data_IF_192866140837
#
_entry.id   IF_192866140837
#
_cell.length_a   1.000
_cell.length_b   1.000
_cell.length_c   1.000
_cell.angle_alpha   90.00
_cell.angle_beta   90.00
_cell.angle_gamma   90.00
#
_symmetry.space_group_name_H-M   'P 1'
#
loop_
_entity.id
_entity.type
_entity.pdbx_description
1 polymer ?
#
# COMPACT_ATOMS: atom_id res chain seq x y z
N UNK A 1 12.55 -21.92 13.40
CA UNK A 1 11.18 -22.02 12.79
C UNK A 1 10.04 -21.65 13.49
N UNK A 2 10.40 -22.04 15.09
CA UNK A 2 9.14 -21.62 16.20
C UNK A 2 8.97 -20.36 16.50
N UNK A 3 9.80 -19.57 16.42
CA UNK A 3 9.91 -18.00 16.56
C UNK A 3 9.15 -16.84 15.93
N UNK A 4 9.55 -17.18 14.76
CA UNK A 4 8.43 -16.18 13.78
C UNK A 4 6.80 -16.61 13.63
N UNK A 5 6.20 -17.62 14.56
CA UNK A 5 4.96 -17.57 14.44
C UNK A 5 4.52 -17.07 15.59
N UNK A 6 5.03 -17.14 16.92
CA UNK A 6 4.81 -16.60 17.82
C UNK A 6 4.72 -14.80 17.85
N UNK A 7 5.37 -14.35 17.16
CA UNK A 7 5.40 -12.80 16.30
C UNK A 7 4.39 -12.58 15.62
N UNK A 8 3.97 -13.20 14.80
CA UNK A 8 2.81 -12.97 13.92
C UNK A 8 1.60 -13.67 14.89
N UNK A 9 1.93 -13.93 15.81
CA UNK A 9 -0.01 -14.27 16.75
C UNK A 9 0.09 -13.26 17.32
N UNK A 10 1.33 -12.55 18.35
CA UNK A 10 1.16 -11.62 19.10
C UNK A 10 0.88 -9.88 18.24
N UNK A 11 1.42 -10.22 17.06
CA UNK A 11 1.48 -9.04 16.23
C UNK A 11 0.22 -9.05 15.56
N UNK A 12 -0.84 -10.40 15.19
CA UNK A 12 -1.77 -9.92 14.73
C UNK A 12 -3.04 -9.42 15.95
N UNK A 13 -2.66 -9.38 17.32
CA UNK A 13 -4.02 -8.57 18.25
C UNK A 13 -3.58 -7.03 18.09
N UNK A 14 -2.23 -6.95 17.95
CA UNK A 14 -2.14 -5.49 18.04
C UNK A 14 -2.54 -4.73 16.75
N UNK A 15 -2.68 -5.19 15.59
CA UNK A 15 -2.84 -5.05 14.66
C UNK A 15 -3.74 -5.35 14.56
N UNK A 16 -5.06 -6.14 15.43
CA UNK A 16 -6.31 -6.42 15.07
C UNK A 16 -6.45 -5.20 16.09
N UNK A 17 -5.98 -4.50 17.24
CA UNK A 17 -6.57 -3.34 18.05
C UNK A 17 -6.44 -1.80 17.04
N UNK A 18 -5.32 -1.97 16.40
CA UNK A 18 -4.80 -0.72 15.38
C UNK A 18 -5.95 -0.55 13.96
N UNK A 19 -6.43 -2.05 13.44
CA UNK A 19 -6.87 -2.02 12.51
C UNK A 19 -8.62 -1.40 12.85
N UNK A 20 -8.49 -1.53 14.38
CA UNK A 20 -10.39 -1.48 15.16
C UNK A 20 -10.22 0.43 15.22
N UNK A 21 -9.07 0.54 15.62
CA UNK A 21 -8.75 1.82 15.88
C UNK A 21 -8.97 2.73 14.83
N UNK A 22 -8.04 2.04 13.51
CA UNK A 22 -8.27 2.96 12.59
C UNK A 22 -9.59 2.75 11.46
N UNK A 23 -10.15 1.88 11.57
CA UNK A 23 -11.58 1.35 11.12
C UNK A 23 -12.62 2.50 12.08
N UNK A 24 -11.99 3.01 12.64
CA UNK A 24 -13.34 3.68 13.68
C UNK A 24 -12.75 5.33 13.12
N UNK A 25 -11.89 5.59 12.63
CA UNK A 25 -11.66 6.92 11.76
C UNK A 25 -11.97 6.31 10.31
N UNK A 26 -12.43 5.37 9.51
CA UNK A 26 -12.21 5.17 8.19
C UNK A 26 -13.54 5.86 7.17
N UNK A 27 -14.19 7.49 7.46
CA UNK A 27 -14.77 7.96 6.78
C UNK A 27 -14.71 8.99 6.01
N UNK A 28 -13.03 9.41 6.25
CA UNK A 28 -12.36 10.21 4.98
C UNK A 28 -11.50 10.01 3.84
N UNK A 29 -10.73 8.97 3.98
CA UNK A 29 -10.04 8.84 2.94
C UNK A 29 -10.30 8.13 1.52
N UNK A 30 -11.01 8.96 0.83
CA UNK A 30 -11.39 8.29 -0.77
C UNK A 30 -10.55 9.02 -1.68
N UNK A 31 -10.06 8.43 -2.82
CA UNK A 31 -9.40 8.67 -3.91
C UNK A 31 -10.28 7.89 -5.08
N UNK A 32 -10.59 9.09 -6.08
CA UNK A 32 -10.92 9.14 -7.04
C UNK A 32 -12.53 7.78 -7.31
N UNK A 33 -13.23 7.87 -5.82
CA UNK A 33 -14.04 6.96 -5.83
C UNK A 33 -13.40 5.86 -5.37
N UNK A 34 -12.81 5.34 -4.63
CA UNK A 34 -12.40 4.48 -3.90
C UNK A 34 -12.06 4.78 -2.68
N UNK A 35 -12.43 4.41 -1.85
CA UNK A 35 -11.83 3.71 -0.25
C UNK A 35 -10.69 3.15 0.26
N UNK A 36 -9.79 3.74 1.06
CA UNK A 36 -8.59 3.57 0.96
C UNK A 36 -8.29 3.44 2.31
N UNK A 37 -7.85 2.29 2.44
CA UNK A 37 -7.05 1.57 4.16
C UNK A 37 -5.80 2.19 4.51
N UNK A 38 -4.60 2.29 3.63
CA UNK A 38 -3.48 3.03 3.48
C UNK A 38 -3.06 3.94 2.95
N UNK A 39 -1.72 4.11 2.95
CA UNK A 39 -1.35 5.53 1.71
C UNK A 39 -0.16 5.15 1.84
N UNK A 40 0.89 5.58 1.18
CA UNK A 40 2.61 5.34 1.66
C UNK A 40 2.78 6.38 0.25
N UNK A 41 4.01 7.22 0.81
CA UNK A 41 4.62 8.06 0.23
C UNK A 41 5.48 8.19 -0.45
N UNK A 42 6.64 7.94 -1.57
CA UNK A 42 7.28 7.60 -2.05
C UNK A 42 8.19 8.57 -2.75
N UNK A 43 7.77 9.57 -2.88
CA UNK A 43 8.07 11.07 -3.60
C UNK A 43 9.09 11.46 -2.95
N UNK A 44 9.54 10.94 -1.95
CA UNK A 44 11.20 11.42 -1.29
C UNK A 44 12.32 10.41 -1.49
N UNK A 45 11.56 9.22 -2.40
CA UNK A 45 12.92 8.14 -2.31
C UNK A 45 13.18 7.95 -4.03
N UNK A 46 14.45 7.96 -3.79
CA UNK A 46 15.56 7.51 -5.44
C UNK A 46 15.53 5.48 -5.17
N UNK A 47 15.83 5.17 -6.23
CA UNK A 47 15.81 3.58 -6.22
C UNK A 47 17.70 3.31 -5.87
N UNK A 48 17.25 1.91 -4.92
CA UNK A 48 16.25 1.31 -4.94
C UNK A 48 15.43 1.27 -3.95
N UNK A 49 15.07 2.18 -3.17
CA UNK A 49 14.72 1.92 -1.90
C UNK A 49 13.11 2.37 -2.85
N UNK A 50 12.22 2.75 -3.50
CA UNK A 50 11.25 2.90 -3.94
C UNK A 50 10.25 1.85 -4.05
N UNK A 51 10.72 0.98 -4.46
CA UNK A 51 9.85 -0.55 -4.61
C UNK A 51 10.47 -1.18 -2.67
N UNK A 52 11.13 -1.25 -2.43
CA UNK A 52 11.22 -1.81 -0.62
C UNK A 52 10.20 -1.20 -0.20
N UNK A 53 9.98 0.29 -0.14
CA UNK A 53 8.80 0.53 0.63
C UNK A 53 7.55 0.49 0.42
N UNK A 54 7.13 0.60 -1.07
CA UNK A 54 5.99 -0.23 -1.38
C UNK A 54 5.89 -1.84 -1.20
N UNK A 55 6.70 -2.52 -1.44
CA UNK A 55 6.68 -4.10 -1.05
C UNK A 55 6.20 -4.00 0.33
N UNK A 56 6.97 -3.54 1.69
CA UNK A 56 7.00 -3.37 3.03
C UNK A 56 5.51 -2.91 3.15
N UNK A 57 4.98 -1.90 2.53
CA UNK A 57 4.04 -1.23 2.44
C UNK A 57 2.55 -1.92 2.57
N UNK A 58 2.70 -2.81 1.24
CA UNK A 58 1.84 -4.16 0.75
C UNK A 58 2.17 -5.29 1.83
N UNK A 59 3.18 -5.41 2.38
CA UNK A 59 3.35 -6.90 3.37
C UNK A 59 2.32 -6.53 4.33
N UNK A 60 2.09 -5.31 4.61
CA UNK A 60 1.77 -4.63 6.08
C UNK A 60 0.24 -4.78 6.23
N UNK A 61 -0.23 -4.89 5.18
CA UNK A 61 -2.01 -5.09 4.67
C UNK A 61 -2.65 -6.35 4.86
N UNK A 62 -3.62 -6.35 5.20
CA UNK A 62 -4.51 -7.50 5.05
C UNK A 62 -5.04 -7.88 3.78
N UNK A 63 -5.93 -9.05 3.38
CA UNK A 63 -5.82 -9.28 2.27
C UNK A 63 -7.15 -8.23 1.84
N UNK A 64 -7.23 -7.67 0.40
CA UNK A 64 -8.64 -7.33 0.47
C UNK A 64 -8.26 -5.80 0.34
N UNK A 65 -7.38 -5.15 1.50
CA UNK A 65 -7.04 -3.62 1.64
C UNK A 65 -6.46 -2.92 0.74
N UNK A 66 -7.02 -1.96 0.56
CA UNK A 66 -6.50 -0.84 -0.69
C UNK A 66 -5.21 0.04 -0.06
N UNK A 67 -4.54 -0.02 -0.58
CA UNK A 67 -3.35 1.41 -0.88
C UNK A 67 -3.44 2.37 -1.52
N UNK A 68 -3.14 3.66 -1.36
CA UNK A 68 -2.45 4.36 -2.50
C UNK A 68 -1.31 4.72 -2.46
N UNK A 69 -0.55 4.81 -3.30
CA UNK A 69 1.00 5.00 -3.41
C UNK A 69 1.02 6.34 -4.33
N UNK A 70 1.33 7.51 -3.30
CA UNK A 70 2.06 8.44 -3.86
C UNK A 70 3.15 8.51 -4.64
N UNK A 71 3.75 8.75 -5.70
CA UNK A 71 4.81 8.86 -6.72
C UNK A 71 5.03 10.05 -7.61
N UNK A 72 6.62 10.23 -7.33
CA UNK A 72 6.61 11.78 -8.84
C UNK A 72 6.62 10.95 -9.94
N UNK A 73 5.58 11.57 -11.13
CA UNK A 73 5.95 11.88 -12.45
C UNK A 73 7.75 10.92 -12.84
N UNK A 74 7.64 10.36 -14.04
CA UNK A 74 8.73 9.54 -14.30
C UNK A 74 8.68 8.32 -14.42
N UNK A 75 10.06 7.89 -13.50
CA UNK A 75 10.47 6.22 -13.77
C UNK A 75 9.43 5.80 -12.84
N UNK A 76 9.48 6.15 -11.85
CA UNK A 76 8.62 5.49 -10.70
C UNK A 76 7.23 5.05 -11.21
N UNK A 77 6.55 5.81 -11.89
CA UNK A 77 5.19 5.37 -12.62
C UNK A 77 5.12 4.66 -13.49
N UNK A 78 6.49 3.83 -14.26
CA UNK A 78 6.48 2.86 -14.84
C UNK A 78 6.91 1.66 -14.28
N UNK A 79 7.68 1.65 -13.46
CA UNK A 79 8.65 0.82 -12.83
C UNK A 79 7.65 -0.09 -11.58
N UNK A 80 6.66 0.92 -10.61
CA UNK A 80 6.09 0.68 -9.24
C UNK A 80 4.77 -0.15 -9.94
N UNK A 81 3.77 0.31 -10.84
CA UNK A 81 2.72 -0.52 -11.42
C UNK A 81 3.09 -1.79 -12.04
N UNK A 82 4.29 -2.04 -12.26
CA UNK A 82 5.00 -3.27 -13.50
C UNK A 82 5.43 -4.31 -12.24
N UNK A 83 6.20 -4.09 -11.12
CA UNK A 83 6.23 -4.23 -9.85
C UNK A 83 5.33 -5.20 -9.01
N UNK A 84 4.40 -4.30 -9.16
CA UNK A 84 3.03 -4.80 -8.27
C UNK A 84 2.42 -5.46 -8.96
N UNK A 85 2.24 -5.84 -10.33
CA UNK A 85 1.42 -6.98 -11.37
C UNK A 85 2.09 -7.71 -11.19
N UNK A 86 3.54 -7.87 -10.62
CA UNK A 86 4.86 -8.70 -10.88
C UNK A 86 4.75 -9.80 -9.43
N UNK A 87 4.23 -9.08 -8.14
CA UNK A 87 4.18 -9.52 -6.86
C UNK A 87 2.41 -9.85 -7.18
N UNK A 88 1.91 -10.55 -8.14
CA UNK A 88 0.64 -10.38 -7.99
C UNK A 88 -0.84 -9.79 -7.73
N UNK A 89 -0.60 -8.49 -7.28
CA UNK A 89 -1.57 -7.35 -6.50
C UNK A 89 -2.58 -6.60 -7.72
N UNK A 90 -3.73 -6.64 -7.09
CA UNK A 90 -4.58 -5.85 -7.96
C UNK A 90 -4.04 -4.56 -8.45
N UNK A 91 -4.00 -3.73 -9.45
CA UNK A 91 -4.36 -2.36 -9.43
C UNK A 91 -5.24 -2.04 -10.16
N UNK A 92 -6.10 -1.53 -9.34
CA UNK A 92 -7.42 -0.50 -9.57
C UNK A 92 -7.46 0.52 -10.07
N UNK A 93 -6.50 1.30 -10.03
CA UNK A 93 -6.32 2.83 -10.67
C UNK A 93 -5.20 3.57 -10.33
N UNK A 94 -4.57 4.37 -11.66
CA UNK A 94 -3.57 5.47 -11.21
C UNK A 94 -4.60 6.52 -11.57
N UNK A 95 -3.99 7.65 -10.62
CA UNK A 95 -4.65 8.55 -10.51
C UNK A 95 -3.51 9.84 -10.73
N UNK A 96 -3.84 10.62 -11.56
CA UNK A 96 -3.12 12.06 -11.57
C UNK A 96 -3.66 12.98 -10.23
N UNK A 97 -2.58 13.86 -10.08
CA UNK A 97 -2.88 14.29 -8.99
C UNK A 97 -2.69 15.89 -9.20
N UNK A 98 -2.51 16.42 -10.53
CA UNK A 98 -2.31 17.21 -11.20
C UNK A 98 -1.08 18.17 -10.35
N UNK A 99 0.04 17.67 -10.05
CA UNK A 99 0.61 18.61 -9.01
C UNK A 99 1.94 17.89 -9.25
N UNK A 100 1.97 17.16 -10.28
CA UNK A 100 3.38 16.74 -10.54
C UNK A 100 3.33 15.23 -10.00
N UNK A 101 2.76 14.57 -9.31
CA UNK A 101 2.76 13.20 -8.67
C UNK A 101 1.29 12.63 -8.79
N UNK A 102 1.60 11.26 -9.06
CA UNK A 102 0.43 10.50 -9.00
C UNK A 102 0.21 9.36 -8.05
N UNK A 103 -0.82 8.95 -7.66
CA UNK A 103 -1.67 8.01 -7.02
C UNK A 103 -1.76 6.46 -7.58
N UNK A 104 -1.24 5.34 -7.58
CA UNK A 104 -1.15 3.75 -7.79
C UNK A 104 -2.04 3.48 -7.05
N UNK A 105 -3.53 3.24 -7.12
CA UNK A 105 -4.53 2.65 -5.93
C UNK A 105 -4.11 0.98 -5.92
N UNK A 106 -3.50 0.27 -5.52
CA UNK A 106 -3.52 -1.14 -5.44
C UNK A 106 -3.96 -2.04 -4.64
N UNK A 107 -5.28 -2.61 -4.51
CA UNK A 107 -5.78 -4.15 -3.45
C UNK A 107 -4.87 -5.15 -3.50
N UNK A 108 -4.24 -5.30 -2.61
CA UNK A 108 -3.89 -6.14 -1.94
C UNK A 108 -4.58 -7.93 -2.14
N UNK A 109 -3.81 -8.73 -2.65
CA UNK A 109 -3.94 -9.81 -3.11
C UNK A 109 -3.19 -10.57 -2.51
N UNK A 110 -4.15 -11.57 -2.09
CA UNK A 110 -3.02 -13.03 -1.69
C UNK A 110 -2.35 -13.55 -2.30
N UNK A 111 -1.06 -13.87 -1.94
CA UNK A 111 0.01 -14.66 -2.91
C UNK A 111 0.37 -15.96 -2.11
#
# INVERSE_FOLDING_TARGET
>A
MQQKHAYRKQSGAIKNAAYIIRRNRREEMEIAGIAIDETVDITDKVCPLTFVKTKVALEELDDGEVIAIRMNDGEPVQNVPRSVKEEGHQILKLVDNEDGTYNLIVRKVEG
#
